data_IF_461006100360
#
_entry.id   IF_461006100360
#
_cell.length_a   1.000
_cell.length_b   1.000
_cell.length_c   1.000
_cell.angle_alpha   90.00
_cell.angle_beta   90.00
_cell.angle_gamma   90.00
#
_symmetry.space_group_name_H-M   'P 1'
#
loop_
_entity.id
_entity.type
_entity.pdbx_description
1 polymer ?
#
# COMPACT_ATOMS: atom_id res chain seq x y z
N UNK A 1 -55.65 -17.79 27.37
CA UNK A 1 -53.92 -17.89 28.01
C UNK A 1 -53.32 -17.72 26.88
N UNK A 2 -52.98 -16.44 26.19
CA UNK A 2 -51.72 -16.35 25.42
C UNK A 2 -50.67 -15.75 25.68
N UNK A 3 -49.70 -16.12 25.67
CA UNK A 3 -48.37 -15.14 26.36
C UNK A 3 -48.18 -14.13 25.17
N UNK A 4 -47.15 -13.60 25.50
CA UNK A 4 -47.07 -12.18 24.91
C UNK A 4 -45.65 -12.58 23.94
N UNK A 5 -45.62 -12.30 22.77
CA UNK A 5 -44.31 -12.80 21.26
C UNK A 5 -42.97 -11.52 22.46
N UNK A 6 -41.76 -12.29 22.66
CA UNK A 6 -40.92 -10.73 22.64
C UNK A 6 -40.45 -10.52 21.18
N UNK A 7 -40.33 -9.34 20.96
CA UNK A 7 -40.10 -8.71 19.72
C UNK A 7 -38.57 -8.03 19.82
N UNK A 8 -38.00 -8.78 18.80
CA UNK A 8 -36.20 -8.53 18.87
C UNK A 8 -36.26 -7.58 17.82
N UNK A 9 -35.99 -6.06 18.03
CA UNK A 9 -35.74 -5.21 17.18
C UNK A 9 -33.99 -5.46 16.84
N UNK A 10 -33.88 -5.20 15.37
CA UNK A 10 -32.25 -5.37 15.03
C UNK A 10 -31.94 -3.91 15.01
N UNK A 11 -30.80 -3.68 15.33
CA UNK A 11 -30.18 -2.21 15.09
C UNK A 11 -29.72 -1.75 14.53
N UNK A 12 -29.92 -1.13 13.00
CA UNK A 12 -29.62 -0.27 12.08
C UNK A 12 -28.40 -0.24 12.63
N UNK A 13 -27.03 -0.82 11.75
CA UNK A 13 -25.66 -0.69 11.39
C UNK A 13 -25.79 0.84 10.61
N UNK A 14 -25.74 1.73 11.30
CA UNK A 14 -25.35 3.40 10.86
C UNK A 14 -24.35 3.55 10.05
N UNK A 15 -24.46 3.62 9.15
CA UNK A 15 -22.97 3.81 7.97
C UNK A 15 -22.42 5.45 8.94
N UNK A 16 -21.16 5.42 9.17
CA UNK A 16 -20.35 6.00 9.99
C UNK A 16 -19.30 6.11 8.40
N UNK A 17 -19.34 7.10 7.87
CA UNK A 17 -18.26 7.36 6.65
C UNK A 17 -17.74 8.72 7.59
N UNK A 18 -16.57 8.00 8.76
CA UNK A 18 -15.90 9.16 9.60
C UNK A 18 -14.34 9.83 8.66
N UNK A 19 -14.57 10.74 8.40
CA UNK A 19 -13.27 11.50 7.49
C UNK A 19 -12.16 10.86 8.11
N UNK A 20 -11.59 9.81 7.38
CA UNK A 20 -10.30 9.72 7.27
C UNK A 20 -9.75 11.33 6.49
N UNK A 21 -9.73 12.39 7.64
CA UNK A 21 -8.74 13.08 6.52
C UNK A 21 -6.63 12.35 6.89
N UNK A 22 -6.29 12.31 6.41
CA UNK A 22 -5.10 11.31 5.81
C UNK A 22 -3.77 12.35 6.48
N UNK A 23 -3.16 11.65 7.08
CA UNK A 23 -1.96 12.26 7.50
C UNK A 23 -1.37 13.56 6.40
N UNK A 24 -1.79 12.63 4.91
CA UNK A 24 -1.26 13.70 3.52
C UNK A 24 -2.04 15.42 3.78
N UNK A 25 -3.26 15.32 4.25
CA UNK A 25 -3.25 16.81 4.71
C UNK A 25 -2.86 17.43 5.79
N UNK A 26 -1.93 16.37 6.57
CA UNK A 26 -1.11 17.14 7.96
C UNK A 26 0.39 17.83 7.11
N UNK A 27 0.52 16.94 6.65
CA UNK A 27 1.98 17.28 5.00
C UNK A 27 1.67 18.46 4.23
N UNK A 28 -0.04 18.77 3.53
CA UNK A 28 -0.26 19.61 2.41
C UNK A 28 0.04 20.91 3.44
N UNK A 29 -0.92 21.20 4.61
CA UNK A 29 -0.56 22.08 5.61
C UNK A 29 0.52 22.37 5.98
N UNK A 30 1.33 21.80 6.53
CA UNK A 30 3.42 21.68 6.87
C UNK A 30 3.74 22.02 5.51
N UNK A 31 3.45 21.62 4.66
CA UNK A 31 3.84 21.98 3.15
C UNK A 31 3.60 23.62 2.74
N UNK A 32 2.16 23.83 2.69
CA UNK A 32 1.76 25.22 2.72
C UNK A 32 2.22 26.55 3.56
N UNK A 33 2.54 26.35 4.68
CA UNK A 33 3.40 26.88 5.43
C UNK A 33 4.73 27.23 5.21
N UNK A 34 5.42 26.18 4.24
CA UNK A 34 7.17 26.01 3.20
C UNK A 34 6.66 27.14 2.50
N UNK A 35 5.24 26.70 1.63
CA UNK A 35 5.22 27.38 0.31
C UNK A 35 4.31 28.76 0.26
N UNK A 36 4.40 29.46 1.79
CA UNK A 36 4.08 30.93 1.29
C UNK A 36 4.71 31.83 0.96
N UNK A 37 4.75 32.22 -0.87
CA UNK A 37 5.24 32.96 -1.49
C UNK A 37 5.50 33.94 -0.63
N UNK A 38 5.32 34.72 -0.13
CA UNK A 38 4.85 35.78 0.89
C UNK A 38 5.80 36.14 2.10
N UNK A 39 6.26 34.70 2.60
CA UNK A 39 7.18 34.55 3.14
C UNK A 39 8.11 33.92 2.84
N UNK A 40 8.86 33.29 2.13
CA UNK A 40 9.92 33.02 1.15
C UNK A 40 10.18 34.40 0.31
N UNK A 41 9.35 35.73 -0.03
CA UNK A 41 9.71 36.58 -0.83
C UNK A 41 10.15 38.17 0.59
N UNK A 42 9.30 38.14 1.79
CA UNK A 42 9.89 38.32 2.38
C UNK A 42 11.27 38.16 3.12
N UNK A 43 11.10 36.93 3.50
CA UNK A 43 12.46 36.18 3.74
C UNK A 43 13.74 36.78 3.21
N UNK A 44 13.55 37.25 1.73
CA UNK A 44 13.85 37.35 0.39
C UNK A 44 14.62 39.15 0.49
N UNK A 45 13.37 38.99 0.90
CA UNK A 45 13.65 41.17 0.97
C UNK A 45 14.42 41.25 1.93
N UNK A 46 14.16 40.83 3.76
CA UNK A 46 15.00 40.72 4.92
C UNK A 46 16.18 40.34 4.73
N UNK A 47 16.34 39.25 4.07
CA UNK A 47 18.01 38.46 4.79
C UNK A 47 18.76 38.72 3.67
N UNK A 48 18.42 40.01 2.64
CA UNK A 48 19.54 40.70 1.84
C UNK A 48 20.45 41.46 2.43
N UNK A 49 19.53 41.53 3.30
CA UNK A 49 20.31 42.59 4.70
C UNK A 49 21.42 41.92 5.05
N UNK A 50 22.63 42.10 5.10
CA UNK A 50 23.61 40.96 5.39
C UNK A 50 24.19 41.21 6.61
N UNK A 51 23.29 41.22 7.82
CA UNK A 51 23.56 40.93 8.75
C UNK A 51 22.82 40.57 9.69
N UNK A 52 21.97 39.28 10.05
CA UNK A 52 21.50 38.80 10.55
C UNK A 52 22.28 37.41 11.56
N UNK A 53 22.68 38.33 12.84
CA UNK A 53 23.40 37.15 13.81
C UNK A 53 21.99 36.94 14.94
N UNK A 54 22.32 35.11 15.16
CA UNK A 54 21.39 35.36 16.11
C UNK A 54 22.10 35.04 17.30
N UNK A 55 21.38 35.61 18.42
CA UNK A 55 21.82 35.45 19.93
C UNK A 55 22.28 34.45 20.45
N UNK A 56 23.43 34.30 20.51
CA UNK A 56 23.69 32.49 21.22
C UNK A 56 22.81 32.33 22.63
N UNK A 57 22.69 33.29 23.26
CA UNK A 57 22.19 32.82 24.51
C UNK A 57 20.50 32.86 24.67
N UNK A 58 19.39 32.89 23.26
CA UNK A 58 17.99 32.83 23.12
C UNK A 58 18.06 32.83 21.79
N UNK A 59 17.91 31.08 21.19
CA UNK A 59 17.45 31.10 19.86
C UNK A 59 16.24 31.28 19.49
N UNK A 60 15.15 31.66 20.39
CA UNK A 60 13.91 32.11 20.18
C UNK A 60 13.91 33.69 20.16
N UNK A 61 14.76 34.85 20.19
CA UNK A 61 14.73 35.77 19.63
C UNK A 61 15.50 36.66 18.55
N UNK A 62 14.98 36.34 17.33
CA UNK A 62 15.65 36.83 16.25
C UNK A 62 15.53 38.43 15.63
N UNK A 63 16.98 39.07 16.77
CA UNK A 63 16.89 40.32 16.03
C UNK A 63 17.43 40.58 14.72
N UNK A 64 16.11 41.13 14.05
CA UNK A 64 16.61 41.26 12.77
C UNK A 64 16.46 42.77 12.76
N UNK A 65 17.55 42.95 12.52
CA UNK A 65 18.29 44.73 12.19
C UNK A 65 17.78 44.67 10.72
N UNK A 66 16.78 45.54 10.56
CA UNK A 66 16.54 46.13 9.37
C UNK A 66 17.07 47.05 8.87
N UNK A 67 18.26 46.80 8.00
CA UNK A 67 19.14 47.77 7.30
C UNK A 67 18.43 48.70 6.71
N UNK A 68 17.66 50.10 7.44
CA UNK A 68 16.88 51.04 6.35
C UNK A 68 18.76 51.79 5.44
N UNK A 69 18.01 52.38 4.65
CA UNK A 69 18.65 52.75 3.92
C UNK A 69 19.76 54.03 4.40
N UNK A 70 20.40 53.95 4.90
CA UNK A 70 21.28 54.25 6.20
C UNK A 70 22.19 55.38 5.70
N UNK A 71 23.07 54.93 4.42
CA UNK A 71 24.30 56.05 4.48
C UNK A 71 24.75 55.92 3.07
N UNK A 72 24.25 55.42 1.69
CA UNK A 72 24.14 55.60 0.54
C UNK A 72 23.17 56.91 0.08
N UNK A 73 22.09 57.61 0.54
CA UNK A 73 21.44 58.48 0.20
C UNK A 73 21.37 59.58 0.94
N UNK A 74 21.86 59.36 2.50
CA UNK A 74 22.37 60.97 3.58
C UNK A 74 23.93 60.99 2.58
N UNK A 75 24.73 60.09 2.40
CA UNK A 75 26.16 60.60 1.50
C UNK A 75 26.16 61.06 0.59
N UNK A 76 24.96 61.17 -0.87
CA UNK A 76 24.20 61.60 -1.98
C UNK A 76 24.20 63.01 -1.48
N UNK A 77 23.35 63.33 -0.38
CA UNK A 77 22.90 64.74 -0.06
C UNK A 77 23.89 65.12 0.36
N UNK A 78 24.85 65.05 1.60
CA UNK A 78 25.77 65.72 1.92
C UNK A 78 27.36 65.71 1.13
N UNK A 79 27.35 64.83 -0.03
CA UNK A 79 28.38 65.05 -0.91
C UNK A 79 28.16 66.21 -1.78
N UNK A 80 26.81 66.39 -2.18
CA UNK A 80 25.92 67.60 -2.64
C UNK A 80 25.91 68.93 -2.09
N UNK A 81 26.08 68.77 -1.02
CA UNK A 81 25.80 70.07 0.01
C UNK A 81 27.54 70.38 0.44
N UNK A 82 28.74 69.60 0.54
CA UNK A 82 29.90 69.64 0.15
C UNK A 82 30.32 70.73 -0.71
N UNK A 83 30.09 69.72 -2.35
CA UNK A 83 30.63 70.87 -3.36
C UNK A 83 29.92 71.66 -3.74
N UNK A 84 28.47 72.59 -3.22
CA UNK A 84 28.00 73.83 -3.52
C UNK A 84 28.77 74.63 -2.40
N UNK A 85 29.27 74.17 -0.75
CA UNK A 85 30.12 75.07 -0.06
C UNK A 85 31.51 75.48 -1.19
N UNK A 86 32.02 74.33 -1.25
CA UNK A 86 33.45 74.63 -2.00
C UNK A 86 33.44 75.56 -3.33
N UNK A 87 32.12 75.44 -4.11
CA UNK A 87 31.70 76.64 -4.89
C UNK A 87 31.85 78.28 -4.47
N UNK A 88 30.67 78.19 -3.64
CA UNK A 88 30.75 79.62 -2.78
C UNK A 88 32.28 80.04 -2.41
N UNK A 89 33.01 79.07 -1.40
CA UNK A 89 34.53 79.61 -0.96
C UNK A 89 35.26 80.10 -2.31
N UNK A 90 35.36 79.38 -2.88
CA UNK A 90 36.32 79.26 -4.28
C UNK A 90 35.38 81.00 -5.09
N UNK A 91 34.11 81.15 -5.09
CA UNK A 91 34.17 82.22 -5.97
C UNK A 91 34.25 83.52 -5.48
N UNK A 92 35.33 83.64 -4.62
CA UNK A 92 35.14 85.08 -4.25
C UNK A 92 36.48 85.83 -4.37
N UNK A 93 36.49 86.41 -5.21
CA UNK A 93 37.51 87.04 -5.60
C UNK A 93 37.99 87.93 -4.75
N UNK A 94 39.36 88.57 -4.65
CA UNK A 94 39.51 89.64 -3.46
C UNK A 94 39.79 90.79 -3.94
N UNK A 95 38.36 91.82 -3.71
CA UNK A 95 38.77 93.27 -4.29
C UNK A 95 37.40 93.60 -3.20
N UNK A 96 37.16 94.60 -3.25
CA UNK A 96 36.22 95.47 -1.86
C UNK A 96 34.94 96.19 -2.06
N UNK A 97 34.60 95.70 -3.38
CA UNK A 97 33.35 96.00 -4.32
C UNK A 97 32.56 95.75 -4.99
N UNK A 98 32.78 94.16 -5.69
CA UNK A 98 32.11 93.80 -6.78
C UNK A 98 31.40 92.41 -6.78
N UNK A 99 31.05 92.21 -5.66
CA UNK A 99 30.31 90.39 -5.55
C UNK A 99 29.23 90.44 -4.58
N UNK A 100 28.30 91.28 -3.91
CA UNK A 100 27.36 91.14 -2.55
C UNK A 100 26.29 90.06 -3.46
N UNK A 101 25.73 89.88 -4.95
CA UNK A 101 24.98 89.38 -5.61
C UNK A 101 25.73 87.79 -5.76
N UNK A 102 26.43 87.54 -6.13
CA UNK A 102 27.42 85.80 -5.90
C UNK A 102 27.10 85.32 -4.44
N UNK A 103 27.45 85.84 -3.36
CA UNK A 103 27.16 85.37 -2.40
C UNK A 103 25.64 85.67 -1.92
N UNK A 104 24.66 86.16 -2.20
CA UNK A 104 23.38 85.96 -1.97
C UNK A 104 23.10 84.77 -2.83
N UNK A 105 22.82 84.41 -3.81
CA UNK A 105 22.50 83.25 -4.67
C UNK A 105 23.42 82.23 -4.02
N UNK A 106 24.47 82.14 -3.39
CA UNK A 106 24.95 80.63 -2.83
C UNK A 106 24.34 80.49 -1.48
N UNK A 107 24.05 81.69 -0.59
CA UNK A 107 23.47 81.39 0.32
C UNK A 107 21.77 80.64 0.56
N UNK A 108 21.29 81.41 -0.87
CA UNK A 108 19.87 80.68 -1.55
C UNK A 108 19.71 79.57 -1.74
N UNK A 109 20.74 78.80 -2.52
CA UNK A 109 21.33 77.25 -2.76
C UNK A 109 21.94 76.74 -1.72
N UNK A 110 22.37 76.73 -0.97
CA UNK A 110 22.36 76.12 0.43
C UNK A 110 20.94 76.14 1.59
N UNK A 111 20.61 77.30 1.67
CA UNK A 111 19.03 77.27 2.30
C UNK A 111 18.02 75.95 1.25
N UNK A 112 18.21 76.59 -0.21
CA UNK A 112 17.71 74.97 -0.70
C UNK A 112 17.62 73.80 -0.68
N UNK A 113 19.12 73.34 -0.51
CA UNK A 113 19.60 72.38 -0.73
C UNK A 113 19.28 72.13 1.13
N UNK A 114 19.67 72.54 2.31
CA UNK A 114 18.65 72.14 3.36
C UNK A 114 17.35 72.36 3.62
N UNK A 115 16.47 72.51 2.88
CA UNK A 115 15.12 72.45 2.90
C UNK A 115 15.10 70.84 2.05
N UNK A 116 15.96 70.53 0.72
CA UNK A 116 15.54 69.58 0.47
C UNK A 116 16.03 68.09 1.59
N UNK A 117 17.17 68.68 2.04
CA UNK A 117 17.63 67.66 3.07
C UNK A 117 16.45 67.16 4.37
N UNK A 118 16.01 68.29 4.39
CA UNK A 118 14.88 68.25 5.81
C UNK A 118 13.49 67.43 5.18
N UNK A 119 13.35 67.64 3.70
CA UNK A 119 12.51 67.12 3.52
C UNK A 119 12.44 65.49 2.75
N UNK A 120 13.93 65.17 2.65
CA UNK A 120 13.80 63.69 2.56
C UNK A 120 14.03 63.12 3.88
N UNK A 121 14.74 63.52 5.18
CA UNK A 121 14.63 63.24 6.47
C UNK A 121 13.22 62.98 6.71
N UNK A 122 12.37 63.94 6.70
CA UNK A 122 10.52 63.66 7.10
C UNK A 122 10.13 62.77 6.08
N UNK A 123 10.20 62.34 4.89
CA UNK A 123 10.10 60.91 3.70
C UNK A 123 10.82 59.97 4.21
N UNK A 124 12.07 59.73 5.06
CA UNK A 124 12.67 58.37 5.70
C UNK A 124 11.99 58.47 6.88
N UNK A 125 12.01 59.11 8.21
CA UNK A 125 10.56 59.08 9.46
C UNK A 125 9.53 58.53 9.16
N UNK A 126 8.31 58.92 8.23
CA UNK A 126 7.50 58.94 7.26
C UNK A 126 7.83 57.10 7.43
N UNK A 127 8.12 56.57 6.40
CA UNK A 127 8.35 55.14 5.92
C UNK A 127 9.10 54.45 6.86
N UNK A 128 10.06 54.45 7.86
CA UNK A 128 10.13 54.00 9.44
C UNK A 128 9.34 53.71 10.16
N UNK A 129 8.16 54.72 10.19
CA UNK A 129 7.12 54.70 11.24
C UNK A 129 5.93 53.68 10.20
N UNK A 130 6.29 54.15 9.15
CA UNK A 130 5.36 52.60 8.21
C UNK A 130 5.27 51.56 8.35
N UNK A 131 7.12 51.17 8.15
CA UNK A 131 7.56 49.74 8.24
C UNK A 131 7.30 49.20 9.34
N UNK A 132 7.66 49.96 11.01
CA UNK A 132 7.36 49.52 12.20
C UNK A 132 5.56 49.39 12.26
N UNK A 133 4.73 50.11 11.92
CA UNK A 133 3.75 49.65 11.81
C UNK A 133 2.93 48.32 11.40
N UNK A 134 3.90 48.15 9.93
CA UNK A 134 3.59 46.83 9.60
C UNK A 134 4.31 46.03 9.92
N UNK A 135 5.52 45.87 11.17
CA UNK A 135 6.33 44.64 11.66
C UNK A 135 5.23 44.67 12.65
N UNK A 136 4.36 45.53 13.81
CA UNK A 136 3.67 45.12 14.60
C UNK A 136 2.49 44.34 14.33
N UNK A 137 1.81 45.19 13.03
CA UNK A 137 0.87 44.02 12.57
C UNK A 137 1.41 42.46 12.29
N UNK A 138 2.55 42.43 11.65
CA UNK A 138 2.80 40.97 11.11
C UNK A 138 2.72 40.13 12.38
N UNK A 139 3.40 40.82 13.57
CA UNK A 139 4.13 40.38 15.06
C UNK A 139 2.48 39.46 15.43
N UNK A 140 1.17 40.71 15.50
CA UNK A 140 0.20 40.10 16.03
C UNK A 140 -0.27 39.11 15.45
N UNK A 141 -0.41 39.40 13.81
CA UNK A 141 -0.84 38.24 12.79
C UNK A 141 -0.21 36.85 13.21
N UNK A 142 1.22 36.50 13.51
CA UNK A 142 1.76 35.48 13.63
C UNK A 142 1.40 34.97 14.93
N UNK A 143 1.18 35.91 16.47
CA UNK A 143 0.33 35.15 17.42
C UNK A 143 -0.27 34.76 17.61
N UNK A 144 -1.36 35.19 16.39
CA UNK A 144 -2.54 35.26 16.11
C UNK A 144 -3.01 33.76 15.40
N UNK A 145 -1.82 33.17 14.65
CA UNK A 145 -1.88 32.34 14.22
C UNK A 145 -1.25 31.15 14.86
N UNK A 146 -0.68 31.11 15.74
CA UNK A 146 0.44 30.11 16.62
C UNK A 146 -0.49 30.07 17.93
N UNK A 147 -1.65 30.85 18.28
CA UNK A 147 -2.93 30.27 19.14
C UNK A 147 -3.64 29.63 18.31
N UNK A 148 -4.02 29.48 17.81
CA UNK A 148 -4.95 28.77 16.43
C UNK A 148 -4.44 27.49 16.86
N UNK A 149 -2.98 27.30 15.82
CA UNK A 149 -2.44 26.13 15.59
C UNK A 149 -2.62 25.29 17.21
N UNK A 150 -2.01 25.77 18.18
CA UNK A 150 -1.97 25.54 19.83
C UNK A 150 -3.13 24.65 19.90
N UNK A 151 -3.77 25.44 19.73
CA UNK A 151 -5.77 25.23 20.11
C UNK A 151 -6.23 23.77 19.30
N UNK A 152 -5.40 23.83 18.07
CA UNK A 152 -5.87 22.56 16.96
C UNK A 152 -5.02 21.58 17.28
N UNK A 153 -3.74 21.65 17.61
CA UNK A 153 -3.34 20.59 17.92
C UNK A 153 -3.21 19.88 19.46
N UNK A 154 -4.08 20.57 20.77
CA UNK A 154 -4.49 20.42 21.71
C UNK A 154 -6.23 19.48 21.51
N UNK A 155 -7.28 20.38 20.45
CA UNK A 155 -8.17 19.06 20.30
C UNK A 155 -7.67 18.09 19.45
N UNK A 156 -6.46 17.84 18.45
CA UNK A 156 -6.23 16.71 17.47
C UNK A 156 -5.68 15.55 18.77
N UNK A 157 -5.21 15.77 20.09
CA UNK A 157 -4.91 15.45 20.69
C UNK A 157 -5.76 14.64 21.61
N UNK A 158 -6.74 15.32 22.39
CA UNK A 158 -8.03 14.91 22.42
C UNK A 158 -8.90 14.09 21.80
N UNK A 159 -9.10 14.70 20.56
CA UNK A 159 -9.09 13.32 19.36
C UNK A 159 -8.74 11.73 20.02
N UNK A 160 -7.53 11.79 19.33
CA UNK A 160 -6.59 10.85 19.72
C UNK A 160 -6.71 10.12 20.87
N UNK A 161 -6.89 10.45 21.88
CA UNK A 161 -7.14 10.00 23.26
C UNK A 161 -8.32 9.16 23.63
N UNK A 162 -9.74 9.60 23.15
CA UNK A 162 -10.54 8.76 22.27
C UNK A 162 -11.17 8.41 22.07
N UNK A 163 -10.38 8.23 20.87
CA UNK A 163 -10.51 7.28 20.38
C UNK A 163 -9.52 5.74 20.38
N UNK A 164 -8.62 6.15 20.59
CA UNK A 164 -7.42 5.32 22.03
C UNK A 164 -8.26 4.51 22.47
N UNK A 165 -9.40 5.04 23.87
CA UNK A 165 -10.09 4.36 24.73
C UNK A 165 -11.14 3.74 24.66
N UNK A 166 -11.87 4.63 22.98
CA UNK A 166 -12.60 3.29 22.31
C UNK A 166 -12.30 1.97 22.13
N UNK A 167 -11.03 2.25 21.19
CA UNK A 167 -10.51 1.07 20.68
C UNK A 167 -10.14 -0.25 21.67
N UNK A 168 -9.61 0.24 22.84
CA UNK A 168 -9.25 -0.12 23.84
C UNK A 168 -10.09 -1.10 24.46
N UNK A 169 -11.50 -0.39 24.68
CA UNK A 169 -13.08 -1.01 25.04
C UNK A 169 -13.29 -2.49 24.11
N UNK A 170 -12.84 -1.79 23.27
CA UNK A 170 -13.51 -2.71 22.07
C UNK A 170 -12.60 -4.45 21.88
N UNK A 171 -11.61 -3.94 21.96
CA UNK A 171 -10.36 -5.23 22.43
C UNK A 171 -11.30 -6.07 23.37
N UNK A 172 -10.88 -5.35 24.24
CA UNK A 172 -11.31 -5.62 26.09
C UNK A 172 -12.65 -6.94 25.79
N UNK A 173 -13.67 -6.56 24.92
CA UNK A 173 -15.02 -6.65 24.38
C UNK A 173 -14.55 -8.00 23.74
N UNK A 174 -14.01 -8.13 22.54
CA UNK A 174 -13.09 -8.76 21.78
C UNK A 174 -13.01 -10.30 22.64
N UNK A 175 -11.96 -10.01 23.69
CA UNK A 175 -11.50 -10.62 24.58
C UNK A 175 -12.37 -11.85 26.00
N UNK A 176 -13.45 -10.43 26.10
CA UNK A 176 -14.69 -11.46 26.68
C UNK A 176 -15.52 -12.42 25.88
N UNK A 177 -15.40 -11.72 24.54
CA UNK A 177 -16.61 -12.88 23.92
C UNK A 177 -15.56 -13.91 23.38
N UNK A 178 -14.87 -13.85 22.97
CA UNK A 178 -13.62 -15.15 22.46
C UNK A 178 -13.99 -16.11 24.15
N UNK A 179 -13.28 -15.50 24.74
CA UNK A 179 -13.51 -16.42 26.35
C UNK A 179 -14.82 -17.14 26.38
N UNK A 180 -15.73 -16.61 26.20
CA UNK A 180 -17.09 -16.88 26.56
C UNK A 180 -17.15 -18.20 25.32
N UNK A 181 -17.07 -17.71 24.44
CA UNK A 181 -17.34 -18.96 23.19
C UNK A 181 -16.36 -20.03 23.10
N UNK A 182 -15.10 -19.77 23.81
CA UNK A 182 -14.06 -20.77 23.76
C UNK A 182 -14.62 -21.95 25.32
N UNK A 183 -15.21 -21.16 26.39
CA UNK A 183 -16.21 -22.58 27.41
C UNK A 183 -17.27 -22.64 26.74
N UNK A 184 -17.86 -22.03 25.75
CA UNK A 184 -19.17 -22.96 25.41
C UNK A 184 -18.94 -23.82 25.08
N UNK A 185 -18.00 -23.62 23.90
CA UNK A 185 -17.29 -25.16 22.94
C UNK A 185 -16.89 -25.81 23.27
N UNK A 186 -16.21 -25.59 24.82
CA UNK A 186 -15.30 -26.38 26.06
C UNK A 186 -16.60 -27.61 26.40
N UNK A 187 -17.77 -26.86 26.88
CA UNK A 187 -18.94 -27.73 27.25
C UNK A 187 -19.43 -28.62 26.20
N UNK A 188 -20.10 -28.00 25.55
CA UNK A 188 -20.96 -28.56 24.29
C UNK A 188 -19.91 -29.81 23.70
N UNK A 189 -18.44 -29.98 23.99
CA UNK A 189 -17.62 -30.58 23.08
C UNK A 189 -17.96 -31.81 23.74
N UNK A 190 -18.11 -32.44 25.52
CA UNK A 190 -18.08 -33.55 25.95
C UNK A 190 -19.51 -34.03 25.48
N UNK A 191 -20.70 -33.27 24.95
CA UNK A 191 -22.01 -34.22 24.46
C UNK A 191 -22.06 -34.25 23.25
N UNK A 192 -21.10 -34.03 22.57
CA UNK A 192 -20.96 -34.92 20.99
C UNK A 192 -20.41 -36.64 21.30
N UNK A 193 -21.37 -37.25 21.86
CA UNK A 193 -21.32 -38.22 21.95
C UNK A 193 -20.76 -39.11 20.59
N UNK A 194 -19.71 -39.16 20.69
CA UNK A 194 -19.21 -39.93 19.79
C UNK A 194 -19.00 -41.22 19.87
N UNK A 195 -19.61 -42.29 20.81
CA UNK A 195 -19.55 -43.63 21.52
C UNK A 195 -20.41 -44.27 20.31
N UNK A 196 -20.93 -43.98 19.32
CA UNK A 196 -22.10 -44.64 18.99
C UNK A 196 -21.84 -44.63 17.12
N UNK A 197 -20.39 -43.64 17.15
CA UNK A 197 -19.99 -43.86 15.83
C UNK A 197 -18.44 -44.28 16.01
N UNK A 198 -17.79 -44.08 16.76
CA UNK A 198 -16.16 -45.32 17.10
C UNK A 198 -16.59 -46.15 17.97
N UNK A 199 -16.62 -47.45 17.28
CA UNK A 199 -16.08 -48.77 17.98
C UNK A 199 -14.87 -49.05 18.41
N UNK A 200 -14.50 -48.63 19.02
CA UNK A 200 -12.94 -49.29 19.35
C UNK A 200 -12.83 -50.35 19.59
N UNK A 201 -12.13 -51.44 18.61
CA UNK A 201 -12.03 -52.97 19.12
C UNK A 201 -13.09 -54.20 18.86
N UNK A 202 -14.16 -53.22 18.31
CA UNK A 202 -15.09 -54.40 17.15
C UNK A 202 -14.78 -54.31 16.25
N UNK A 203 -14.88 -55.84 15.42
CA UNK A 203 -14.84 -55.61 13.86
C UNK A 203 -16.02 -55.43 13.31
N UNK A 204 -15.48 -54.44 12.50
CA UNK A 204 -16.24 -53.34 11.51
C UNK A 204 -16.60 -54.78 10.43
N UNK A 205 -17.93 -55.45 10.82
CA UNK A 205 -18.58 -56.25 9.71
C UNK A 205 -19.58 -55.50 9.01
N UNK A 206 -19.61 -56.21 8.03
CA UNK A 206 -20.49 -55.38 6.43
C UNK A 206 -22.11 -55.56 7.81
N UNK A 207 -22.33 -56.46 8.40
CA UNK A 207 -23.97 -55.90 9.30
C UNK A 207 -23.70 -55.06 10.14
N UNK A 208 -22.75 -54.48 10.87
CA UNK A 208 -22.79 -53.10 11.37
C UNK A 208 -22.80 -52.21 10.88
N UNK A 209 -22.52 -51.98 9.65
CA UNK A 209 -22.52 -50.78 8.76
C UNK A 209 -23.86 -50.94 7.72
N UNK A 210 -25.09 -51.55 7.78
CA UNK A 210 -25.98 -51.81 7.49
C UNK A 210 -26.16 -52.03 6.02
N UNK A 211 -25.16 -53.37 5.92
CA UNK A 211 -24.62 -53.93 4.53
C UNK A 211 -23.41 -53.43 3.76
N UNK A 212 -23.00 -52.24 3.96
CA UNK A 212 -22.07 -51.88 3.50
C UNK A 212 -20.52 -52.91 3.83
N UNK A 213 -19.90 -52.91 2.93
CA UNK A 213 -18.42 -53.60 2.91
C UNK A 213 -17.80 -52.59 3.57
N UNK A 214 -16.96 -52.73 4.60
CA UNK A 214 -15.88 -52.31 5.51
C UNK A 214 -14.94 -51.57 4.72
N UNK A 215 -14.52 -51.88 3.62
CA UNK A 215 -13.14 -51.52 2.60
C UNK A 215 -13.98 -49.94 1.67
N UNK A 216 -15.30 -49.68 2.24
CA UNK A 216 -15.90 -48.77 1.90
C UNK A 216 -15.79 -47.01 3.15
N UNK A 217 -15.19 -47.51 4.32
CA UNK A 217 -15.44 -46.48 5.22
C UNK A 217 -13.67 -46.18 5.54
N UNK A 218 -12.87 -47.04 5.23
CA UNK A 218 -11.45 -46.71 5.45
C UNK A 218 -10.12 -46.27 4.19
N UNK A 219 -10.80 -45.52 3.70
CA UNK A 219 -9.72 -45.45 2.04
C UNK A 219 -8.91 -44.16 2.69
N UNK A 220 -8.07 -44.41 3.27
CA UNK A 220 -6.49 -44.01 2.79
C UNK A 220 -6.53 -44.11 1.39
N UNK A 221 -6.22 -42.69 0.72
CA UNK A 221 -5.89 -42.71 -0.49
C UNK A 221 -4.86 -44.44 -0.99
N UNK A 222 -5.04 -45.02 -1.53
CA UNK A 222 -3.70 -45.69 -1.74
C UNK A 222 -3.01 -45.65 -3.17
N UNK A 223 -3.86 -44.67 -3.52
CA UNK A 223 -3.74 -43.92 -4.83
C UNK A 223 -3.64 -42.18 -5.01
N UNK A 224 -2.74 -41.94 -6.15
CA UNK A 224 -3.38 -40.58 -6.58
C UNK A 224 -4.27 -40.49 -7.76
N UNK A 225 -4.97 -40.02 -7.57
CA UNK A 225 -5.46 -40.02 -9.55
C UNK A 225 -5.64 -38.72 -10.11
N UNK A 226 -5.15 -38.74 -10.94
CA UNK A 226 -5.14 -37.79 -12.00
C UNK A 226 -5.69 -37.47 -13.24
N UNK A 227 -6.51 -36.37 -13.29
CA UNK A 227 -7.59 -36.54 -14.08
C UNK A 227 -7.79 -34.87 -14.73
N UNK A 228 -7.82 -34.52 -16.30
CA UNK A 228 -8.33 -33.33 -16.56
C UNK A 228 -9.56 -33.01 -16.48
N UNK A 229 -9.46 -31.52 -16.22
CA UNK A 229 -10.73 -30.80 -16.06
C UNK A 229 -11.71 -30.61 -17.53
N UNK A 230 -12.64 -31.18 -17.51
CA UNK A 230 -13.61 -31.87 -18.62
C UNK A 230 -13.39 -32.31 -20.77
N UNK A 231 -13.59 -33.11 -20.91
CA UNK A 231 -13.08 -33.81 -21.66
C UNK A 231 -12.59 -33.07 -22.93
N UNK A 232 -13.13 -32.03 -23.06
CA UNK A 232 -12.84 -30.97 -24.35
C UNK A 232 -12.87 -29.46 -24.11
N UNK A 233 -13.17 -29.03 -23.01
CA UNK A 233 -13.37 -27.46 -22.93
C UNK A 233 -12.06 -26.85 -21.71
N UNK A 234 -11.51 -26.28 -23.50
CA UNK A 234 -10.08 -25.48 -22.94
C UNK A 234 -10.58 -24.03 -22.30
N UNK A 235 -9.73 -23.83 -21.39
CA UNK A 235 -10.09 -22.19 -21.23
C UNK A 235 -8.71 -21.79 -21.12
N UNK A 236 -8.93 -20.48 -21.38
CA UNK A 236 -7.80 -19.18 -21.45
C UNK A 236 -7.78 -19.38 -19.73
N UNK A 237 -6.06 -18.72 -19.42
CA UNK A 237 -5.53 -18.72 -18.42
C UNK A 237 -6.18 -18.22 -16.61
N UNK A 238 -7.44 -17.67 -17.14
CA UNK A 238 -8.30 -17.11 -15.85
C UNK A 238 -9.02 -18.00 -15.31
N UNK A 239 -8.44 -18.50 -14.32
CA UNK A 239 -9.53 -19.78 -13.87
C UNK A 239 -10.32 -19.10 -12.44
N UNK A 240 -9.77 -17.97 -12.18
CA UNK A 240 -9.94 -17.55 -10.94
C UNK A 240 -9.07 -17.76 -9.65
N UNK A 241 -7.69 -18.05 -9.70
CA UNK A 241 -6.54 -18.55 -9.06
C UNK A 241 -6.86 -19.95 -8.79
N UNK A 242 -6.23 -20.13 -7.25
CA UNK A 242 -6.18 -21.57 -6.92
C UNK A 242 -7.77 -22.17 -6.50
N UNK A 243 -8.17 -20.94 -5.81
CA UNK A 243 -9.88 -21.37 -5.70
C UNK A 243 -10.83 -21.85 -6.68
N UNK A 244 -10.54 -21.20 -8.33
CA UNK A 244 -10.98 -21.20 -9.04
C UNK A 244 -10.78 -21.89 -9.77
N UNK A 245 -9.83 -22.54 -9.67
CA UNK A 245 -9.07 -23.89 -9.99
C UNK A 245 -9.60 -25.16 -10.06
N UNK A 246 -9.35 -25.11 -8.24
CA UNK A 246 -9.71 -26.48 -7.46
C UNK A 246 -11.70 -26.46 -8.09
N UNK A 247 -12.14 -25.46 -7.59
CA UNK A 247 -13.71 -25.33 -7.86
C UNK A 247 -13.87 -25.94 -9.77
N UNK A 248 -13.12 -26.03 -10.28
CA UNK A 248 -13.63 -26.09 -11.71
C UNK A 248 -13.03 -27.81 -11.59
N UNK A 249 -12.01 -28.29 -10.79
CA UNK A 249 -11.54 -29.74 -10.60
C UNK A 249 -12.83 -30.75 -9.52
N UNK A 250 -13.52 -29.99 -8.77
CA UNK A 250 -14.66 -30.02 -8.28
C UNK A 250 -15.99 -30.25 -9.65
N UNK A 251 -15.96 -29.39 -10.08
CA UNK A 251 -17.44 -30.11 -11.37
C UNK A 251 -16.59 -30.48 -12.46
N UNK A 252 -15.30 -31.02 -12.37
CA UNK A 252 -15.51 -31.89 -14.14
C UNK A 252 -15.85 -33.57 -13.17
N UNK A 253 -17.07 -33.48 -12.69
CA UNK A 253 -17.71 -35.10 -12.14
C UNK A 253 -17.67 -36.03 -13.21
N UNK A 254 -17.82 -35.91 -14.25
CA UNK A 254 -17.45 -36.95 -15.46
C UNK A 254 -16.51 -37.99 -15.53
N UNK A 255 -15.10 -37.27 -14.95
CA UNK A 255 -13.40 -37.60 -15.05
C UNK A 255 -13.35 -38.04 -13.75
N UNK A 256 -14.01 -37.25 -12.84
CA UNK A 256 -13.30 -37.61 -11.15
C UNK A 256 -13.99 -38.89 -10.90
N UNK A 257 -12.37 -39.41 -10.36
CA UNK A 257 -12.94 -40.79 -9.65
C UNK A 257 -13.78 -40.66 -8.77
N UNK A 258 -14.77 -41.49 -8.50
CA UNK A 258 -16.10 -41.49 -7.84
C UNK A 258 -15.08 -42.37 -6.31
N UNK A 259 -15.85 -41.88 -4.90
CA UNK A 259 -14.65 -42.19 -3.66
C UNK A 259 -13.57 -40.86 -3.16
N UNK A 260 -12.98 -40.19 -3.96
CA UNK A 260 -11.95 -39.17 -3.39
C UNK A 260 -12.53 -38.07 -2.84
N UNK A 261 -12.49 -37.87 -1.46
CA UNK A 261 -12.87 -36.59 -0.83
C UNK A 261 -11.79 -35.24 -1.17
N UNK A 262 -10.78 -35.12 -1.06
CA UNK A 262 -10.15 -34.06 -1.79
C UNK A 262 -9.85 -34.22 -3.40
N UNK A 263 -9.92 -32.51 -3.68
CA UNK A 263 -9.60 -32.08 -5.13
C UNK A 263 -8.71 -31.22 -5.37
N UNK A 264 -7.87 -31.02 -6.03
CA UNK A 264 -6.84 -29.77 -6.34
C UNK A 264 -6.67 -29.97 -7.58
N UNK A 265 -6.48 -28.59 -7.98
CA UNK A 265 -6.31 -28.48 -9.60
C UNK A 265 -4.24 -28.75 -9.45
N UNK A 266 -4.16 -29.20 -10.30
CA UNK A 266 -2.23 -29.43 -10.94
C UNK A 266 -1.52 -28.64 -11.43
N UNK A 267 -1.69 -27.27 -10.34
CA UNK A 267 -1.18 -26.43 -11.19
C UNK A 267 0.01 -25.41 -9.86
N UNK A 268 1.01 -24.56 -10.48
CA UNK A 268 1.17 -23.99 -9.61
C UNK A 268 0.99 -22.13 -9.92
N UNK A 269 0.35 -21.79 -8.41
CA UNK A 269 0.10 -20.48 -8.22
C UNK A 269 1.05 -19.38 -8.16
N UNK A 270 1.74 -19.78 -7.17
CA UNK A 270 2.70 -18.47 -6.79
C UNK A 270 3.83 -19.60 -6.29
N UNK A 271 5.25 -18.98 -6.03
CA UNK A 271 6.48 -19.71 -5.01
C UNK A 271 5.66 -20.50 -3.86
N UNK A 272 4.82 -19.87 -2.83
CA UNK A 272 4.23 -20.44 -1.65
C UNK A 272 2.95 -21.21 -2.14
N UNK A 273 2.55 -21.49 -3.15
CA UNK A 273 1.69 -22.36 -3.82
C UNK A 273 1.91 -22.96 -5.36
N UNK A 274 3.23 -23.45 -5.08
CA UNK A 274 3.54 -24.51 -6.80
C UNK A 274 3.34 -25.79 -6.44
N UNK A 275 3.22 -26.32 -7.42
CA UNK A 275 3.13 -28.08 -7.57
C UNK A 275 3.42 -28.34 -6.53
N UNK A 276 5.02 -28.39 -6.08
CA UNK A 276 5.82 -29.18 -5.40
C UNK A 276 5.75 -29.15 -3.83
N UNK A 277 5.07 -28.12 -3.60
CA UNK A 277 4.54 -27.73 -2.33
C UNK A 277 3.36 -28.22 -1.76
N UNK A 278 2.74 -28.87 -3.11
CA UNK A 278 1.14 -29.13 -2.89
C UNK A 278 0.76 -30.13 -1.45
N UNK A 279 1.96 -31.45 -1.69
CA UNK A 279 2.09 -32.09 -0.01
C UNK A 279 2.05 -31.03 1.21
N UNK A 280 1.93 -30.32 1.28
CA UNK A 280 2.91 -29.52 2.69
C UNK A 280 1.76 -28.73 2.57
N UNK A 281 1.17 -28.29 1.57
CA UNK A 281 0.00 -27.38 1.30
C UNK A 281 -1.32 -27.39 1.97
N UNK A 282 -1.66 -28.97 1.16
CA UNK A 282 -2.57 -29.62 1.19
C UNK A 282 -3.01 -31.04 1.66
N UNK A 283 -1.59 -31.82 2.20
CA UNK A 283 -1.89 -32.97 2.64
C UNK A 283 -1.92 -33.82 1.29
N UNK A 284 -1.28 -33.93 0.18
CA UNK A 284 -1.54 -34.53 -1.11
C UNK A 284 -0.51 -35.91 -0.54
N UNK A 285 -0.76 -37.33 -0.88
CA UNK A 285 -0.04 -38.32 0.00
C UNK A 285 1.88 -38.40 -0.95
N UNK A 286 2.77 -38.76 -0.30
CA UNK A 286 3.95 -38.55 -1.01
C UNK A 286 4.28 -39.79 -1.15
N UNK A 287 3.47 -41.15 -1.00
CA UNK A 287 4.21 -42.51 -0.54
C UNK A 287 3.38 -43.35 -1.21
N UNK A 288 2.38 -42.69 -2.59
CA UNK A 288 1.26 -43.77 -3.17
C UNK A 288 1.49 -43.18 -4.43
N UNK A 289 1.20 -44.40 -5.73
CA UNK A 289 1.10 -43.91 -6.35
C UNK A 289 0.39 -43.43 -7.53
N UNK A 290 0.94 -42.24 -8.18
CA UNK A 290 -0.22 -41.56 -9.08
C UNK A 290 -0.44 -42.14 -10.44
N UNK A 291 -1.67 -42.19 -10.83
CA UNK A 291 -2.43 -43.34 -11.95
C UNK A 291 -3.10 -41.82 -12.37
N UNK A 292 -3.38 -42.56 -13.74
CA UNK A 292 -4.89 -42.05 -14.61
C UNK A 292 -5.73 -42.64 -13.84
N UNK A 293 -6.99 -41.68 -14.63
CA UNK A 293 -8.37 -42.41 -14.31
C UNK A 293 -8.79 -43.35 -14.86
N UNK A 294 -9.81 -44.61 -14.02
CA UNK A 294 -10.43 -45.62 -14.75
C UNK A 294 -10.24 -46.62 -13.85
N UNK A 295 -10.91 -48.05 -14.38
CA UNK A 295 -11.14 -49.26 -13.59
C UNK A 295 -9.32 -50.06 -13.47
N UNK A 296 -8.51 -49.76 -14.72
CA UNK A 296 -7.31 -50.18 -14.43
C UNK A 296 -6.40 -48.87 -14.18
N UNK A 297 -6.00 -47.86 -13.68
CA UNK A 297 -5.74 -46.80 -13.97
C UNK A 297 -3.86 -47.68 -14.65
N UNK A 298 -3.35 -46.53 -15.26
CA UNK A 298 -2.23 -46.41 -15.81
C UNK A 298 -1.40 -45.87 -14.74
N UNK A 299 -0.36 -46.27 -14.52
CA UNK A 299 0.52 -46.08 -13.07
C UNK A 299 1.67 -44.72 -14.27
N UNK A 300 1.33 -43.29 -13.53
CA UNK A 300 2.22 -42.06 -14.49
C UNK A 300 3.60 -41.91 -13.68
N UNK A 301 3.71 -42.17 -12.17
CA UNK A 301 4.79 -41.94 -11.09
C UNK A 301 4.44 -43.17 -10.04
N UNK A 302 5.52 -43.56 -9.25
CA UNK A 302 5.34 -44.51 -8.06
C UNK A 302 4.92 -43.97 -6.90
N UNK A 303 5.35 -42.44 -6.78
CA UNK A 303 4.88 -41.79 -6.07
C UNK A 303 5.20 -40.05 -6.15
N UNK A 304 5.46 -39.42 -5.55
CA UNK A 304 5.61 -37.86 -5.90
C UNK A 304 6.85 -37.24 -6.11
N UNK A 305 7.47 -37.93 -5.03
CA UNK A 305 9.21 -37.44 -5.56
C UNK A 305 9.26 -37.83 -6.68
N UNK A 306 9.37 -39.21 -7.63
CA UNK A 306 9.09 -39.49 -8.65
C UNK A 306 8.31 -38.85 -9.84
N UNK A 307 6.73 -38.14 -9.43
CA UNK A 307 6.47 -37.71 -10.38
C UNK A 307 7.44 -36.33 -10.90
N UNK A 308 8.10 -35.87 -9.73
CA UNK A 308 8.19 -34.49 -10.34
C UNK A 308 10.69 -34.83 -10.10
N UNK A 309 11.17 -35.92 -9.95
CA UNK A 309 12.34 -35.54 -10.35
C UNK A 309 13.09 -35.85 -12.34
N UNK A 310 11.87 -36.19 -12.59
CA UNK A 310 12.46 -36.61 -14.20
C UNK A 310 11.10 -36.76 -14.57
N UNK A 311 11.87 -37.63 -15.92
CA UNK A 311 10.72 -38.33 -17.58
C UNK A 311 9.63 -39.38 -16.36
N UNK A 312 8.80 -39.41 -16.96
CA UNK A 312 7.55 -39.78 -16.50
C UNK A 312 7.98 -41.45 -16.51
N UNK A 313 7.56 -42.20 -15.95
CA UNK A 313 8.35 -43.74 -16.03
C UNK A 313 7.54 -44.47 -17.11
N UNK A 314 6.38 -44.46 -17.60
CA UNK A 314 6.13 -45.83 -18.70
C UNK A 314 4.69 -44.99 -19.27
N UNK A 315 4.20 -43.78 -18.74
CA UNK A 315 2.81 -43.68 -19.73
C UNK A 315 2.95 -41.97 -19.86
N UNK A 316 2.66 -41.47 -21.35
CA UNK A 316 2.16 -40.14 -21.24
C UNK A 316 1.22 -39.43 -20.91
N UNK A 317 0.51 -38.19 -20.48
CA UNK A 317 -0.68 -38.35 -19.54
C UNK A 317 -2.13 -38.72 -20.64
N UNK A 318 -1.51 -38.59 -22.00
CA UNK A 318 -2.57 -39.42 -22.49
C UNK A 318 -2.60 -40.47 -22.49
N UNK A 319 -1.84 -41.27 -22.68
CA UNK A 319 -1.85 -42.76 -22.46
C UNK A 319 -2.38 -43.57 -21.47
N UNK A 320 -1.84 -42.58 -20.28
CA UNK A 320 -2.50 -42.87 -19.15
C UNK A 320 -4.12 -42.22 -18.71
N UNK A 321 -4.65 -41.83 -19.91
CA UNK A 321 -5.82 -41.15 -20.03
C UNK A 321 -6.53 -39.82 -19.45
N UNK A 322 -5.36 -39.52 -18.91
CA UNK A 322 -5.52 -38.24 -18.00
C UNK A 322 -6.18 -36.83 -18.95
N UNK A 323 -5.36 -36.43 -20.34
CA UNK A 323 -5.50 -35.85 -21.41
C UNK A 323 -6.34 -36.47 -22.55
N UNK A 324 -7.52 -35.98 -23.07
CA UNK A 324 -7.97 -36.34 -23.86
C UNK A 324 -6.68 -36.54 -25.10
N UNK A 325 -7.07 -37.52 -26.42
CA UNK A 325 -6.37 -37.67 -27.06
C UNK A 325 -5.89 -36.84 -28.43
N UNK A 326 -5.08 -36.78 -28.39
CA UNK A 326 -4.78 -35.15 -29.55
C UNK A 326 -4.30 -33.89 -28.56
N UNK A 327 -4.74 -33.62 -27.46
CA UNK A 327 -4.07 -32.86 -26.31
C UNK A 327 -2.71 -32.74 -26.98
N UNK A 328 -2.01 -31.81 -27.35
CA UNK A 328 -0.66 -31.17 -27.27
C UNK A 328 -0.12 -30.77 -25.82
N UNK A 329 -0.54 -29.85 -25.94
CA UNK A 329 -0.31 -28.27 -24.24
C UNK A 329 -1.24 -28.74 -23.53
N UNK A 330 -0.86 -28.01 -22.03
CA UNK A 330 -2.03 -28.27 -20.91
C UNK A 330 -1.35 -27.30 -20.34
N UNK A 331 -2.00 -26.47 -19.60
CA UNK A 331 -1.36 -25.68 -18.23
C UNK A 331 -1.16 -25.92 -16.90
N UNK A 332 0.31 -25.46 -16.66
CA UNK A 332 0.81 -26.49 -15.44
C UNK A 332 1.12 -24.93 -14.70
N UNK A 333 1.53 -24.39 -15.39
CA UNK A 333 2.25 -23.19 -14.59
C UNK A 333 3.52 -23.14 -13.69
N UNK A 334 4.66 -24.24 -14.32
CA UNK A 334 5.58 -24.64 -13.66
C UNK A 334 7.21 -25.28 -14.21
N UNK A 335 7.43 -25.13 -13.62
CA UNK A 335 8.99 -25.31 -14.23
C UNK A 335 9.02 -27.28 -14.31
N UNK A 336 10.19 -27.53 -14.92
CA UNK A 336 10.29 -28.83 -15.23
C UNK A 336 9.98 -30.04 -13.87
N UNK A 337 10.35 -29.30 -12.39
CA UNK A 337 10.57 -29.93 -11.16
C UNK A 337 9.54 -29.19 -10.61
N UNK A 338 8.10 -28.87 -11.33
CA UNK A 338 6.79 -28.77 -9.98
C UNK A 338 6.89 -27.22 -9.73
N UNK A 339 8.48 -26.60 -9.60
CA UNK A 339 8.38 -25.12 -9.03
C UNK A 339 7.60 -24.31 -9.83
N UNK A 340 7.47 -23.02 -9.56
CA UNK A 340 6.73 -21.83 -10.03
C UNK A 340 7.55 -21.54 -11.25
N UNK A 341 6.52 -20.94 -12.66
CA UNK A 341 7.46 -20.25 -13.64
C UNK A 341 6.30 -19.26 -14.04
N UNK A 342 5.97 -19.52 -15.41
CA UNK A 342 4.82 -18.07 -15.58
C UNK A 342 3.52 -18.71 -14.91
N UNK A 343 2.47 -18.13 -14.62
CA UNK A 343 1.49 -18.29 -14.32
C UNK A 343 0.23 -17.40 -14.56
N UNK A 344 0.38 -16.80 -15.56
CA UNK A 344 -0.74 -15.63 -16.48
C UNK A 344 -1.25 -15.23 -15.10
N UNK A 345 -0.43 -14.10 -14.07
CA UNK A 345 -0.76 -13.76 -13.04
C UNK A 345 -1.62 -14.39 -11.88
N UNK A 346 -0.88 -16.03 -11.53
CA UNK A 346 -1.57 -16.66 -10.84
C UNK A 346 -3.20 -16.97 -11.49
N UNK A 347 -2.89 -17.03 -12.42
CA UNK A 347 -4.25 -17.63 -13.07
C UNK A 347 -5.60 -16.73 -13.10
N UNK A 348 -5.30 -15.67 -12.85
CA UNK A 348 -6.71 -14.25 -13.32
C UNK A 348 -6.51 -13.72 -13.87
N UNK A 349 -5.56 -14.19 -15.22
CA UNK A 349 -5.70 -13.22 -16.86
C UNK A 349 -5.81 -13.94 -17.42
N UNK A 350 -6.58 -13.53 -18.66
CA UNK A 350 -6.79 -14.70 -20.03
C UNK A 350 -6.44 -13.71 -21.46
N UNK A 351 -5.62 -12.84 -21.11
CA UNK A 351 -5.06 -11.56 -22.14
C UNK A 351 -4.01 -12.36 -23.21
N UNK A 352 -3.90 -11.43 -23.59
CA UNK A 352 -2.45 -11.82 -24.14
C UNK A 352 -1.22 -10.74 -23.67
N UNK A 353 -1.56 -9.79 -22.87
CA UNK A 353 -0.61 -9.42 -22.16
C UNK A 353 0.36 -10.48 -21.19
N UNK A 354 -0.66 -11.08 -20.60
CA UNK A 354 0.65 -12.48 -19.91
C UNK A 354 0.93 -13.61 -20.29
N UNK A 355 1.72 -14.33 -19.93
CA UNK A 355 1.87 -15.72 -20.47
C UNK A 355 2.18 -17.18 -19.29
N UNK A 356 1.43 -17.89 -19.63
CA UNK A 356 1.63 -19.40 -18.56
C UNK A 356 2.51 -20.16 -19.76
N UNK A 357 2.92 -20.92 -18.38
CA UNK A 357 3.77 -22.20 -18.53
C UNK A 357 2.61 -23.30 -18.98
N UNK A 358 2.89 -24.26 -20.19
CA UNK A 358 2.54 -25.30 -20.53
C UNK A 358 3.30 -26.47 -20.34
N UNK A 359 2.76 -27.41 -20.18
CA UNK A 359 3.57 -29.09 -20.07
C UNK A 359 3.32 -29.22 -21.33
N UNK A 360 3.53 -30.82 -21.85
CA UNK A 360 3.49 -31.85 -23.14
C UNK A 360 3.17 -32.63 -22.72
N UNK A 361 1.45 -32.93 -22.82
CA UNK A 361 0.86 -33.80 -22.62
C UNK A 361 1.48 -35.43 -22.88
N UNK A 362 2.01 -35.22 -24.20
CA UNK A 362 2.31 -36.48 -25.19
C UNK A 362 3.83 -36.91 -25.12
N UNK A 363 4.52 -36.10 -23.75
CA UNK A 363 6.02 -36.37 -23.29
C UNK A 363 5.78 -37.16 -22.35
N UNK A 364 7.16 -37.91 -21.94
CA UNK A 364 7.06 -39.12 -21.49
C UNK A 364 8.37 -37.91 -20.52
N UNK A 365 9.30 -36.94 -21.18
CA UNK A 365 10.58 -36.50 -20.89
C UNK A 365 9.89 -35.26 -19.84
N UNK A 366 11.45 -34.48 -18.87
CA UNK A 366 11.07 -33.47 -18.37
C UNK A 366 10.00 -32.22 -18.60
N UNK A 367 9.92 -31.93 -20.21
CA UNK A 367 8.78 -31.36 -20.67
C UNK A 367 7.18 -31.46 -20.96
N UNK A 368 7.43 -32.81 -19.57
CA UNK A 368 5.84 -33.04 -19.90
C UNK A 368 5.04 -32.27 -18.76
N UNK A 369 6.28 -31.69 -18.05
CA UNK A 369 5.66 -30.38 -16.69
C UNK A 369 5.70 -28.94 -17.49
N UNK A 370 6.47 -28.81 -17.66
CA UNK A 370 6.89 -27.63 -17.82
C UNK A 370 7.73 -27.07 -18.74
N UNK A 371 8.07 -26.58 -19.71
CA UNK A 371 8.92 -25.73 -20.64
C UNK A 371 8.55 -25.03 -21.68
N UNK A 372 6.78 -25.42 -21.72
CA UNK A 372 6.40 -24.81 -23.07
C UNK A 372 5.62 -23.15 -22.55
N UNK A 373 5.60 -21.87 -22.95
CA UNK A 373 4.87 -20.93 -22.83
C UNK A 373 3.70 -20.48 -23.85
N UNK A 374 2.70 -20.01 -23.43
CA UNK A 374 1.77 -19.58 -24.18
C UNK A 374 1.21 -17.85 -23.49
N UNK A 375 0.65 -17.28 -24.44
CA UNK A 375 -0.54 -16.81 -24.04
C UNK A 375 -1.60 -16.74 -23.13
N UNK A 376 -1.92 -16.08 -21.87
CA UNK A 376 -2.94 -16.35 -21.60
C UNK A 376 -4.39 -16.64 -22.07
N UNK A 377 -4.14 -16.25 -23.15
CA UNK A 377 -5.72 -16.21 -24.36
C UNK A 377 -5.62 -17.24 -24.93
N UNK A 378 -4.95 -18.33 -25.04
CA UNK A 378 -4.38 -19.69 -25.72
C UNK A 378 -5.55 -20.55 -24.50
N UNK A 379 -6.52 -21.50 -25.43
CA UNK A 379 -6.98 -22.53 -24.41
C UNK A 379 -6.65 -23.50 -24.39
N UNK A 380 -5.84 -23.87 -23.05
CA UNK A 380 -5.37 -25.65 -23.05
C UNK A 380 -6.25 -25.98 -21.95
N UNK A 381 -6.43 -27.38 -21.52
CA UNK A 381 -7.01 -27.80 -20.23
C UNK A 381 -5.63 -27.96 -19.28
N UNK A 382 -6.38 -27.86 -18.30
CA UNK A 382 -5.03 -28.50 -16.97
C UNK A 382 -5.40 -29.60 -16.19
N UNK A 383 -4.59 -30.31 -15.93
CA UNK A 383 -5.01 -31.38 -14.82
C UNK A 383 -5.51 -31.10 -13.52
N UNK A 384 -5.85 -32.10 -12.94
CA UNK A 384 -6.44 -32.67 -11.26
C UNK A 384 -6.00 -33.28 -10.71
N UNK A 385 -6.10 -33.61 -9.37
CA UNK A 385 -5.55 -34.54 -8.09
C UNK A 385 -6.90 -34.97 -7.88
N UNK A 386 -7.21 -35.97 -7.44
CA UNK A 386 -8.28 -36.77 -6.70
C UNK A 386 -6.97 -37.60 -5.50
N UNK A 387 -7.34 -37.25 -4.29
CA UNK A 387 -6.59 -37.88 -3.22
C UNK A 387 -7.79 -38.15 -1.97
#
# INVERSE_FOLDING_TARGET
MVGPGVHITNPVMGNRTGLQLPLAVLLLLAAMLRSSATLQQLCGELLLSTNATTDSQDPTTLRVGCGLTTTAQLNVGLAALESKIDAAISGAPGGPQANATATGAAVTQLRDGLLALQGQLATTAAGTASLNATAAQQAALVSSEAALLEGAVQQQSANITAELAALTNSLQLLGTNTTAALAALRASLPAINVSEFVRVGATIDAASLGGVPADAFLRMPVQIVMYSVNGDATVGGNFGGRAGADSRCQLATARRPPGYLRVRAFLSIGADDAINNMPTNYGVPTNVPIVGPGASPATIASDWADLLKGPLDNFTLIAAGVMPAGTGLYWSGSDMFGGVALTCNGWTDKTNSFVGSAGQAYSTSTNWLGRNSASCSFPFSFACLAF
#
